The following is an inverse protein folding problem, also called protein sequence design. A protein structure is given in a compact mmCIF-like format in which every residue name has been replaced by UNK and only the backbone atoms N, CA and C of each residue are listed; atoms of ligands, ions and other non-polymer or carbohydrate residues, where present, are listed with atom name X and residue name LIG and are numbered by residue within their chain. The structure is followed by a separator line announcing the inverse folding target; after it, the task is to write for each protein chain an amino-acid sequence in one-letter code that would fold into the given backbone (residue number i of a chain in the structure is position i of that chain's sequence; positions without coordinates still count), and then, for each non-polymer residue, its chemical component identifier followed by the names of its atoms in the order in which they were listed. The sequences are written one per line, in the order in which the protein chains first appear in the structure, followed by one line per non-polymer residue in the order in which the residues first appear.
data_IF_799180188882
#
_entry.id   IF_799180188882
#
_cell.length_a   1.000
_cell.length_b   1.000
_cell.length_c   1.000
_cell.angle_alpha   90.00
_cell.angle_beta   90.00
_cell.angle_gamma   90.00
#
_symmetry.space_group_name_H-M   'P 1'
#
loop_
_entity.id
_entity.type
_entity.pdbx_description
1 polymer ?
#
# COMPACT_ATOMS: atom_id res chain seq x y z
N UNK A 1 -0.44 46.66 -44.89
CA UNK A 1 0.14 47.21 -46.22
C UNK A 1 0.00 46.33 -47.56
N UNK A 2 -0.76 46.13 -48.58
CA UNK A 2 -0.60 46.12 -49.81
C UNK A 2 -0.31 44.46 -49.91
N UNK A 3 -0.99 43.95 -51.08
CA UNK A 3 -2.25 43.99 -52.42
C UNK A 3 -1.72 42.55 -52.56
N UNK A 4 -2.80 42.19 -53.67
CA UNK A 4 -3.25 41.15 -54.45
C UNK A 4 -2.96 39.89 -54.68
N UNK A 5 -3.57 38.66 -55.49
CA UNK A 5 -4.22 38.48 -56.10
C UNK A 5 -5.11 37.48 -56.30
N UNK A 6 -6.50 36.84 -56.16
CA UNK A 6 -6.95 37.41 -57.51
C UNK A 6 -6.94 36.04 -58.69
N UNK A 7 -8.28 35.89 -59.05
CA UNK A 7 -8.60 34.54 -60.07
C UNK A 7 -9.49 33.17 -59.40
N UNK A 8 -10.52 33.20 -60.10
CA UNK A 8 -11.74 33.22 -60.91
C UNK A 8 -12.54 32.28 -61.64
N UNK A 9 -13.60 32.60 -61.35
CA UNK A 9 -14.75 31.48 -62.35
C UNK A 9 -14.61 30.47 -62.68
N UNK A 10 -15.79 28.94 -63.15
CA UNK A 10 -16.57 29.49 -63.72
C UNK A 10 -17.54 27.82 -63.32
N UNK A 11 -18.90 27.46 -63.13
CA UNK A 11 -20.05 27.53 -63.87
C UNK A 11 -21.40 26.50 -63.87
N UNK A 12 -22.08 27.38 -63.84
CA UNK A 12 -23.57 26.44 -64.17
C UNK A 12 -23.81 25.07 -63.66
N UNK A 13 -25.51 24.61 -63.45
CA UNK A 13 -26.93 25.11 -63.45
C UNK A 13 -27.43 24.36 -62.54
N UNK A 14 -28.97 24.37 -62.87
CA UNK A 14 -30.17 25.11 -63.23
C UNK A 14 -31.31 24.61 -61.65
N UNK A 15 -32.20 25.59 -61.58
CA UNK A 15 -33.44 26.17 -62.36
C UNK A 15 -34.79 25.49 -62.00
N UNK A 16 -35.52 25.92 -61.02
CA UNK A 16 -37.05 25.66 -60.86
C UNK A 16 -36.84 24.84 -59.80
N UNK A 17 -37.84 25.07 -58.66
CA UNK A 17 -39.04 25.35 -58.87
C UNK A 17 -40.15 26.10 -57.40
N UNK A 18 -40.83 27.25 -57.49
CA UNK A 18 -42.04 27.08 -56.97
C UNK A 18 -42.08 28.31 -54.99
N UNK A 19 -42.13 29.08 -55.40
CA UNK A 19 -42.83 29.94 -54.39
C UNK A 19 -44.53 29.54 -55.03
N UNK A 20 -45.15 29.14 -53.46
CA UNK A 20 -46.76 29.56 -53.63
C UNK A 20 -46.58 29.82 -52.40
N UNK A 21 -46.78 31.21 -52.21
CA UNK A 21 -47.79 31.95 -51.73
C UNK A 21 -49.06 31.27 -50.99
N UNK A 22 -49.31 31.21 -49.82
CA UNK A 22 -51.16 31.16 -49.56
C UNK A 22 -50.66 31.80 -47.90
N UNK A 23 -50.68 33.66 -47.60
CA UNK A 23 -51.59 33.84 -46.95
C UNK A 23 -52.89 33.43 -46.62
N UNK A 24 -53.21 32.89 -45.44
CA UNK A 24 -54.54 32.96 -44.83
C UNK A 24 -54.22 32.80 -43.34
N UNK A 25 -55.17 34.28 -43.38
CA UNK A 25 -55.43 35.04 -42.07
C UNK A 25 -55.66 33.80 -40.75
N UNK A 26 -55.35 34.63 -39.29
CA UNK A 26 -56.25 34.77 -38.44
C UNK A 26 -56.74 33.75 -37.57
N UNK A 27 -56.72 33.58 -36.07
CA UNK A 27 -57.03 33.05 -35.22
C UNK A 27 -57.49 31.35 -34.11
N UNK A 28 -56.49 32.02 -33.27
CA UNK A 28 -57.24 30.77 -32.36
C UNK A 28 -56.39 28.89 -32.17
N UNK A 29 -55.99 28.60 -31.50
CA UNK A 29 -56.27 28.30 -30.09
C UNK A 29 -55.34 27.63 -29.25
N UNK A 30 -55.19 27.64 -28.19
CA UNK A 30 -53.99 27.32 -27.37
C UNK A 30 -53.94 25.85 -27.68
N UNK A 31 -52.97 24.82 -27.43
CA UNK A 31 -52.74 23.32 -26.77
C UNK A 31 -51.20 23.05 -26.68
N UNK A 32 -51.31 22.80 -25.41
CA UNK A 32 -49.99 22.49 -24.34
C UNK A 32 -49.49 20.95 -24.91
N UNK A 33 -48.32 21.02 -25.61
CA UNK A 33 -47.65 19.68 -25.63
C UNK A 33 -46.37 19.49 -25.72
N UNK A 34 -45.54 19.45 -24.72
CA UNK A 34 -44.57 18.53 -24.18
C UNK A 34 -42.82 18.72 -25.09
N UNK A 35 -42.22 19.38 -24.35
CA UNK A 35 -40.73 19.13 -24.02
C UNK A 35 -40.06 18.30 -24.86
N UNK A 36 -39.36 18.83 -25.99
CA UNK A 36 -38.02 17.81 -26.31
C UNK A 36 -36.80 19.17 -25.91
N UNK A 37 -36.05 19.10 -25.00
CA UNK A 37 -35.08 19.38 -24.27
C UNK A 37 -34.59 17.78 -24.58
N UNK A 38 -33.63 17.57 -25.56
CA UNK A 38 -32.67 16.67 -25.72
C UNK A 38 -30.95 16.85 -24.96
N UNK A 39 -31.01 16.98 -23.60
CA UNK A 39 -29.57 17.73 -23.01
C UNK A 39 -29.40 16.04 -22.82
N UNK A 40 -28.05 15.86 -23.89
CA UNK A 40 -27.22 14.61 -23.47
C UNK A 40 -26.36 15.07 -22.08
N UNK A 41 -26.89 14.48 -21.06
CA UNK A 41 -25.75 14.32 -20.15
C UNK A 41 -25.74 12.80 -20.03
N UNK A 42 -24.12 12.95 -20.52
CA UNK A 42 -23.41 11.33 -20.01
C UNK A 42 -22.91 11.34 -19.06
N UNK A 43 -23.77 10.59 -18.20
CA UNK A 43 -23.42 9.94 -16.88
C UNK A 43 -22.39 9.16 -16.91
N UNK A 44 -21.31 9.14 -16.83
CA UNK A 44 -20.12 8.26 -16.50
C UNK A 44 -20.13 7.95 -15.25
N UNK A 45 -20.25 6.90 -14.71
CA UNK A 45 -20.47 6.59 -13.04
C UNK A 45 -18.98 6.09 -13.09
N UNK A 46 -18.02 6.54 -12.58
CA UNK A 46 -17.06 6.02 -11.93
C UNK A 46 -17.59 5.03 -10.44
N UNK A 47 -17.67 3.99 -10.68
CA UNK A 47 -17.00 3.23 -9.84
C UNK A 47 -16.05 3.28 -8.87
N UNK A 48 -15.88 3.97 -8.20
CA UNK A 48 -14.70 4.11 -7.23
C UNK A 48 -14.69 2.91 -6.40
N UNK A 49 -14.35 1.17 -6.57
CA UNK A 49 -14.35 0.28 -5.48
C UNK A 49 -13.12 0.48 -4.87
N UNK A 50 -13.35 1.07 -3.52
CA UNK A 50 -12.24 1.37 -2.30
C UNK A 50 -11.66 -0.23 -1.95
N UNK A 51 -10.47 -0.80 -2.40
CA UNK A 51 -9.91 -2.18 -2.18
C UNK A 51 -9.43 -1.83 -1.05
N UNK A 52 -9.56 -2.26 -0.04
CA UNK A 52 -9.09 -2.26 1.36
C UNK A 52 -7.53 -2.82 0.81
N UNK A 53 -6.82 -2.11 0.30
CA UNK A 53 -5.03 -2.80 0.04
C UNK A 53 -4.14 -2.57 1.57
N UNK A 54 -4.62 -4.29 1.57
CA UNK A 54 -3.46 -5.22 2.87
C UNK A 54 -1.93 -4.02 2.54
N UNK A 55 -1.85 -3.11 3.29
CA UNK A 55 -0.33 -2.76 4.27
C UNK A 55 -0.13 -2.99 5.39
N UNK A 56 1.58 -3.36 5.38
CA UNK A 56 2.10 -3.22 6.77
C UNK A 56 3.19 -2.56 7.08
N UNK A 57 4.33 -2.16 7.80
CA UNK A 57 5.39 -2.11 7.84
C UNK A 57 6.28 -1.84 9.50
N UNK A 58 7.59 -2.39 8.52
CA UNK A 58 8.82 -2.82 9.56
C UNK A 58 9.23 -1.42 10.08
N UNK A 59 9.19 -1.17 11.21
CA UNK A 59 9.79 0.26 11.46
C UNK A 59 11.12 -0.13 12.45
N UNK A 60 12.57 0.45 12.33
CA UNK A 60 13.28 -0.27 12.71
C UNK A 60 13.94 1.35 14.09
N UNK A 61 14.35 1.01 15.17
CA UNK A 61 14.84 1.77 15.91
C UNK A 61 16.56 1.24 16.58
N UNK A 62 17.72 1.47 16.11
CA UNK A 62 19.14 1.20 16.59
C UNK A 62 19.59 2.05 17.45
N UNK A 63 19.37 1.66 18.38
CA UNK A 63 20.29 2.24 19.86
C UNK A 63 21.66 1.99 20.08
N UNK A 64 22.33 1.13 19.46
CA UNK A 64 23.47 0.45 19.70
C UNK A 64 24.24 1.18 19.50
N UNK A 65 25.51 1.82 21.19
CA UNK A 65 26.29 2.51 20.37
C UNK A 65 27.51 2.06 20.03
N UNK A 66 28.03 0.67 19.60
CA UNK A 66 28.53 0.50 19.02
C UNK A 66 28.11 0.28 17.27
N UNK A 67 27.00 0.56 16.95
CA UNK A 67 26.40 0.39 15.29
C UNK A 67 26.00 -0.71 15.41
N UNK A 68 25.83 -1.33 13.83
CA UNK A 68 25.13 -2.18 13.67
C UNK A 68 23.67 -1.82 12.29
N UNK A 69 23.56 -2.75 11.44
CA UNK A 69 22.73 -2.37 10.48
C UNK A 69 21.17 -3.03 10.85
N UNK A 70 20.14 -2.86 10.71
CA UNK A 70 19.11 -3.41 11.47
C UNK A 70 19.20 -3.87 10.07
N UNK A 71 18.60 -5.57 9.88
CA UNK A 71 18.26 -6.15 8.38
C UNK A 71 16.90 -6.75 8.54
N UNK A 72 16.31 -6.27 7.26
CA UNK A 72 15.38 -7.46 7.40
C UNK A 72 15.11 -7.93 6.18
N UNK A 73 14.79 -9.17 6.30
CA UNK A 73 14.96 -10.63 4.99
C UNK A 73 13.68 -10.92 5.07
N UNK A 74 13.52 -11.08 4.01
CA UNK A 74 11.78 -12.36 3.40
C UNK A 74 12.51 -13.43 2.27
N UNK A 75 12.17 -14.45 2.30
CA UNK A 75 12.79 -15.60 1.59
C UNK A 75 14.34 -15.19 0.77
N UNK A 76 15.27 -14.78 1.62
CA UNK A 76 16.57 -15.21 1.17
C UNK A 76 16.82 -13.75 0.67
N UNK A 77 15.36 -12.82 0.61
CA UNK A 77 15.95 -11.77 -0.20
C UNK A 77 15.74 -10.06 1.45
N UNK A 78 17.06 -9.21 0.98
CA UNK A 78 17.10 -7.96 1.49
C UNK A 78 16.04 -7.19 1.49
N UNK A 79 15.76 -7.21 2.35
CA UNK A 79 13.84 -6.06 1.98
C UNK A 79 14.46 -4.84 2.45
N UNK A 80 14.93 -4.41 3.72
CA UNK A 80 15.33 -3.11 4.40
C UNK A 80 16.86 -3.57 5.18
N UNK A 81 17.93 -2.45 4.92
CA UNK A 81 18.83 -2.62 5.85
C UNK A 81 18.83 -1.21 6.92
N UNK A 82 17.61 -0.67 7.02
CA UNK A 82 17.53 0.24 8.21
C UNK A 82 16.19 1.35 8.34
N UNK A 83 16.03 1.57 6.90
CA UNK A 83 14.63 2.17 6.46
C UNK A 83 12.99 1.82 6.92
N UNK A 84 12.12 2.18 7.09
CA UNK A 84 11.24 1.58 7.11
C UNK A 84 10.56 0.83 6.04
N UNK A 85 10.22 -0.20 5.59
CA UNK A 85 9.78 -1.60 4.85
C UNK A 85 8.42 -1.54 4.92
N UNK A 86 7.70 -0.67 4.02
CA UNK A 86 6.30 -1.02 4.26
C UNK A 86 5.98 -1.83 2.43
N UNK A 87 5.68 -3.38 2.60
CA UNK A 87 4.76 -4.48 2.03
C UNK A 87 2.79 -3.90 1.76
N UNK A 88 3.01 -3.70 0.78
CA UNK A 88 1.81 -3.66 -0.34
C UNK A 88 0.67 -4.91 -0.10
N UNK A 89 0.87 -5.99 0.93
CA UNK A 89 0.08 -6.88 0.39
C UNK A 89 0.64 -7.89 1.84
N UNK A 90 0.58 -9.16 2.26
CA UNK A 90 0.58 -9.65 3.75
C UNK A 90 2.89 -9.61 3.52
N UNK A 91 3.16 -9.56 4.90
CA UNK A 91 4.82 -9.84 4.96
C UNK A 91 4.88 -11.10 5.79
N UNK A 92 4.78 -12.05 5.27
CA UNK A 92 5.22 -13.71 6.19
C UNK A 92 6.41 -14.03 5.89
N UNK A 93 6.61 -14.77 7.01
CA UNK A 93 8.24 -15.64 6.99
C UNK A 93 9.63 -14.62 6.75
N UNK A 94 9.01 -13.17 7.53
CA UNK A 94 9.95 -12.17 7.36
C UNK A 94 10.88 -12.58 8.91
N UNK A 95 12.35 -12.17 8.51
CA UNK A 95 13.56 -12.51 9.95
C UNK A 95 13.53 -10.59 10.16
N UNK A 96 14.34 -10.47 11.16
CA UNK A 96 14.62 -9.07 11.23
C UNK A 96 15.89 -9.51 12.18
N UNK A 97 16.88 -9.03 12.13
CA UNK A 97 18.44 -8.65 13.12
C UNK A 97 19.31 -7.89 12.79
N UNK A 98 20.08 -7.26 13.88
CA UNK A 98 21.26 -6.43 14.10
C UNK A 98 22.07 -7.39 13.14
N UNK A 99 22.76 -6.28 12.05
CA UNK A 99 23.63 -7.19 11.16
C UNK A 99 25.26 -6.36 11.87
N UNK A 100 25.73 -7.30 12.28
CA UNK A 100 27.12 -6.90 13.41
C UNK A 100 28.26 -7.49 12.83
N UNK A 101 28.05 -7.85 11.62
CA UNK A 101 29.02 -8.06 10.37
C UNK A 101 29.70 -9.70 11.02
N UNK A 102 28.88 -10.14 11.53
CA UNK A 102 29.19 -11.81 11.82
C UNK A 102 27.57 -12.71 11.00
N UNK A 103 26.91 -12.25 11.35
CA UNK A 103 25.06 -13.07 11.32
C UNK A 103 25.05 -13.30 9.81
N UNK A 104 25.00 -14.39 9.73
CA UNK A 104 24.10 -15.13 8.27
C UNK A 104 23.08 -14.30 7.67
N UNK A 105 23.14 -14.60 6.93
CA UNK A 105 21.63 -14.07 5.63
C UNK A 105 20.23 -14.61 6.14
N UNK A 106 19.98 -15.73 7.36
CA UNK A 106 18.68 -16.16 8.03
C UNK A 106 18.86 -15.29 9.42
N UNK A 107 20.36 -14.88 9.68
CA UNK A 107 20.30 -14.29 11.19
C UNK A 107 21.19 -15.11 11.99
N UNK A 108 21.63 -16.49 11.12
CA UNK A 108 22.60 -17.03 11.81
C UNK A 108 23.38 -16.66 12.97
N UNK A 109 23.87 -16.93 13.93
CA UNK A 109 24.71 -16.06 14.96
C UNK A 109 24.25 -14.88 15.26
N UNK A 110 22.94 -14.56 15.11
CA UNK A 110 22.44 -13.13 16.05
C UNK A 110 20.85 -13.53 16.49
N UNK A 111 20.45 -12.08 17.71
CA UNK A 111 19.38 -12.42 18.10
C UNK A 111 18.15 -12.17 17.10
N UNK A 112 17.26 -13.43 16.24
CA UNK A 112 16.58 -13.23 15.65
C UNK A 112 14.78 -12.86 16.07
N UNK A 113 14.30 -11.63 15.52
CA UNK A 113 12.59 -11.35 15.46
C UNK A 113 12.20 -11.52 14.19
N UNK A 114 11.29 -12.76 14.52
CA UNK A 114 10.73 -13.25 12.94
C UNK A 114 8.78 -13.57 13.63
N UNK A 115 8.53 -13.49 12.03
CA UNK A 115 6.85 -13.40 12.48
C UNK A 115 6.42 -13.01 10.42
N UNK A 116 4.70 -13.07 10.89
CA UNK A 116 3.82 -13.18 9.53
C UNK A 116 3.18 -11.49 10.33
N UNK A 117 3.13 -10.54 8.72
CA UNK A 117 1.86 -9.16 8.99
C UNK A 117 1.23 -9.74 7.92
N UNK A 118 -0.45 -10.15 8.13
CA UNK A 118 -1.55 -10.26 7.52
C UNK A 118 -2.86 -9.78 7.81
N UNK A 119 -3.44 -9.73 6.95
CA UNK A 119 -5.16 -9.10 7.70
C UNK A 119 -5.76 -10.27 7.34
N UNK A 120 -5.44 -11.59 7.51
CA UNK A 120 -6.34 -12.92 7.94
C UNK A 120 -6.31 -13.03 9.43
N UNK A 121 -5.98 -11.84 9.83
CA UNK A 121 -6.46 -12.15 11.12
C UNK A 121 -5.40 -13.15 12.48
N UNK A 122 -4.00 -13.07 11.68
CA UNK A 122 -3.58 -13.66 12.31
C UNK A 122 -2.10 -13.15 12.35
N UNK A 123 -1.41 -12.17 12.66
CA UNK A 123 -0.26 -11.63 12.21
C UNK A 123 0.56 -12.25 13.38
N UNK A 124 1.59 -12.33 13.97
CA UNK A 124 2.18 -13.02 14.89
C UNK A 124 3.72 -12.88 13.94
N UNK A 125 4.31 -12.56 16.16
CA UNK A 125 5.79 -12.30 15.86
C UNK A 125 6.60 -13.02 17.25
N UNK A 126 7.70 -13.41 16.89
CA UNK A 126 8.57 -14.03 17.93
C UNK A 126 9.88 -13.27 18.02
N UNK A 127 10.86 -13.73 19.07
CA UNK A 127 12.09 -14.15 19.25
C UNK A 127 12.95 -15.30 19.38
N UNK A 128 13.41 -15.20 17.98
CA UNK A 128 13.89 -16.63 18.49
C UNK A 128 15.61 -17.26 18.72
N UNK A 129 16.13 -17.66 19.57
CA UNK A 129 17.47 -17.86 19.93
C UNK A 129 17.84 -19.43 19.72
N UNK A 130 16.74 -20.05 18.95
CA UNK A 130 17.21 -21.70 18.54
C UNK A 130 18.19 -21.96 17.82
N UNK A 131 19.23 -22.67 17.94
CA UNK A 131 20.38 -22.59 17.28
C UNK A 131 20.11 -22.68 15.70
N UNK A 132 20.71 -22.62 14.68
CA UNK A 132 21.81 -20.95 14.99
C UNK A 132 21.54 -19.88 15.59
N UNK A 133 20.76 -19.53 15.58
CA UNK A 133 20.05 -18.36 16.00
C UNK A 133 20.79 -18.18 17.63
N UNK A 134 21.89 -17.00 18.39
CA UNK A 134 22.39 -16.87 19.69
C UNK A 134 21.96 -15.09 19.91
N UNK A 135 22.31 -15.42 20.83
CA UNK A 135 21.84 -13.90 21.96
C UNK A 135 23.41 -13.00 21.00
N UNK A 136 22.73 -12.01 20.43
CA UNK A 136 23.73 -10.77 20.25
C UNK A 136 23.74 -9.36 20.83
N UNK A 137 22.69 -8.76 20.60
CA UNK A 137 22.55 -7.43 21.31
C UNK A 137 20.59 -7.99 21.71
N UNK A 138 20.39 -6.52 22.49
CA UNK A 138 19.00 -6.87 23.03
C UNK A 138 18.49 -6.56 21.95
N UNK A 139 17.07 -6.95 21.62
CA UNK A 139 16.13 -7.18 20.85
C UNK A 139 15.05 -7.20 20.66
N UNK A 140 14.06 -6.47 20.86
CA UNK A 140 12.47 -6.54 20.72
C UNK A 140 11.63 -5.86 20.37
N UNK A 141 10.57 -6.39 19.46
CA UNK A 141 9.05 -5.99 18.73
C UNK A 141 8.27 -5.45 19.85
N UNK A 142 7.60 -4.38 18.75
CA UNK A 142 6.18 -4.25 19.64
C UNK A 142 5.22 -4.05 18.61
N UNK A 143 3.77 -4.36 18.61
CA UNK A 143 3.34 -3.70 17.27
C UNK A 143 2.41 -1.94 17.38
N UNK A 144 2.34 -1.87 16.72
CA UNK A 144 1.52 -0.57 16.22
C UNK A 144 0.72 -0.44 15.14
N UNK A 145 0.14 0.59 15.46
CA UNK A 145 -1.41 0.66 14.22
C UNK A 145 -2.25 -0.49 14.48
N UNK A 146 -2.28 -0.72 15.93
CA UNK A 146 -3.02 -2.12 16.11
C UNK A 146 -2.17 -2.49 16.72
N UNK A 147 -2.90 -3.41 18.20
CA UNK A 147 -2.13 -4.04 19.48
C UNK A 147 -0.76 -3.35 20.19
N UNK A 148 -0.84 -1.70 20.22
CA UNK A 148 0.06 -0.76 20.28
C UNK A 148 0.32 -1.18 21.84
N UNK A 149 2.07 -1.58 21.67
CA UNK A 149 2.25 -1.61 22.84
C UNK A 149 2.48 -3.05 23.54
N UNK A 150 1.73 -4.21 22.69
CA UNK A 150 1.96 -5.65 22.86
C UNK A 150 3.24 -5.94 22.05
N UNK A 151 4.21 -6.69 22.48
CA UNK A 151 5.28 -7.37 22.12
C UNK A 151 6.23 -7.94 23.03
N UNK A 152 7.17 -8.08 22.65
CA UNK A 152 8.20 -9.28 23.56
C UNK A 152 9.50 -8.83 23.14
N UNK A 153 10.41 -8.43 24.39
CA UNK A 153 11.86 -7.81 24.86
C UNK A 153 12.30 -8.86 25.11
N UNK A 154 14.03 -9.59 24.51
CA UNK A 154 15.05 -9.78 24.49
C UNK A 154 15.96 -9.21 25.31
N UNK A 155 16.16 -9.04 26.27
CA UNK A 155 17.56 -7.94 27.04
C UNK A 155 18.59 -9.26 27.55
N UNK A 156 18.71 -10.39 27.35
CA UNK A 156 20.09 -11.19 28.00
C UNK A 156 19.81 -12.58 26.96
N UNK A 157 21.14 -13.35 27.26
CA UNK A 157 20.77 -15.06 26.64
C UNK A 157 19.79 -15.72 27.43
N UNK A 158 19.00 -15.37 28.50
CA UNK A 158 18.58 -16.28 29.24
C UNK A 158 17.05 -15.77 29.37
N UNK A 159 16.56 -15.03 27.75
CA UNK A 159 15.51 -14.37 27.72
C UNK A 159 14.18 -15.63 27.86
N UNK A 160 12.96 -14.87 29.09
CA UNK A 160 12.25 -16.09 28.91
C UNK A 160 10.62 -16.22 27.89
N UNK A 161 10.86 -15.18 27.09
CA UNK A 161 9.78 -15.28 26.44
C UNK A 161 10.39 -15.48 24.28
N UNK A 162 11.54 -15.80 24.83
CA UNK A 162 12.40 -15.87 23.18
C UNK A 162 12.81 -17.48 23.75
N UNK A 163 12.34 -18.20 22.22
CA UNK A 163 12.70 -19.38 21.71
C UNK A 163 14.14 -19.75 21.87
N UNK A 164 14.38 -21.06 22.70
CA UNK A 164 15.58 -21.69 22.68
C UNK A 164 15.42 -22.92 22.24
N UNK A 165 14.21 -23.32 22.45
CA UNK A 165 14.21 -24.81 21.62
C UNK A 165 12.99 -24.69 20.88
N UNK A 166 12.04 -25.49 20.34
CA UNK A 166 11.13 -25.45 19.32
C UNK A 166 9.44 -25.32 20.03
N UNK A 167 9.68 -25.12 21.30
CA UNK A 167 8.22 -25.65 22.35
C UNK A 167 8.42 -24.28 23.41
N UNK A 168 9.43 -23.53 24.01
CA UNK A 168 9.57 -22.75 25.06
C UNK A 168 9.49 -21.62 25.22
N UNK A 169 9.07 -20.87 23.50
CA UNK A 169 8.62 -19.24 23.48
C UNK A 169 7.88 -18.63 23.28
N UNK A 170 7.50 -17.76 23.35
CA UNK A 170 6.19 -16.96 23.14
C UNK A 170 5.86 -16.62 21.78
N UNK A 171 4.76 -16.45 21.07
CA UNK A 171 4.64 -16.19 19.86
C UNK A 171 3.34 -15.14 20.61
N UNK A 172 4.01 -13.76 20.09
CA UNK A 172 2.92 -12.59 20.56
C UNK A 172 2.05 -12.04 19.24
N UNK A 173 0.56 -12.32 19.33
CA UNK A 173 -0.29 -12.27 18.49
C UNK A 173 -0.86 -10.97 18.21
N UNK A 174 -1.24 -10.56 16.97
CA UNK A 174 -2.52 -9.12 16.53
C UNK A 174 -3.10 -9.97 15.48
N UNK A 175 -4.69 -9.28 16.01
CA UNK A 175 -5.99 -9.52 14.80
C UNK A 175 -5.85 -8.30 14.35
N UNK A 176 -5.38 -7.26 14.64
CA UNK A 176 -5.84 -5.98 14.03
C UNK A 176 -5.38 -5.72 12.44
N UNK A 177 -5.97 -5.73 11.60
CA UNK A 177 -5.78 -5.55 10.22
C UNK A 177 -4.67 -4.52 10.10
N UNK A 178 -3.94 -4.60 9.18
CA UNK A 178 -2.85 -3.84 8.78
C UNK A 178 -1.97 -2.80 9.85
N UNK A 179 -2.10 -3.98 10.75
CA UNK A 179 -0.71 -3.81 12.12
C UNK A 179 0.80 -3.62 11.47
N UNK A 180 1.27 -2.79 11.99
CA UNK A 180 2.38 -2.70 11.68
C UNK A 180 3.64 -2.86 12.96
N UNK A 181 4.52 -3.17 12.64
CA UNK A 181 5.64 -4.23 13.88
C UNK A 181 6.95 -2.75 13.74
N UNK A 182 7.35 -2.39 15.41
CA UNK A 182 8.30 -1.69 15.51
C UNK A 182 8.85 -2.45 16.22
N UNK A 183 10.32 -2.43 15.31
CA UNK A 183 11.83 -3.44 16.10
C UNK A 183 13.02 -2.63 16.51
N UNK A 184 13.16 -2.79 18.17
CA UNK A 184 14.45 -1.80 18.81
C UNK A 184 15.32 -2.60 19.30
N UNK A 185 16.38 -2.61 18.47
CA UNK A 185 18.07 -2.91 19.19
C UNK A 185 18.46 -2.16 20.19
N UNK A 186 19.13 -2.69 21.30
CA UNK A 186 19.78 -2.44 22.28
C UNK A 186 19.17 -1.14 23.69
N UNK A 187 17.93 -1.29 23.97
CA UNK A 187 17.30 -0.49 24.77
C UNK A 187 17.12 -1.16 25.96
#
# INVERSE_FOLDING_TARGET
MILHFSIACYRNRPVYERYRDRSVSAEAVASFSTVKFAMHFALASVLFAAANAESHTVHFTNLCPQGGTPTLVQAGNILSTGEDFTSNGPLTSFIAYLQLGGCGLNGEGCTLVEGDLTNEGNSAADISLVPPHVFSVTSGFGYFNGCDGTGEDCTSADCPGAFTDATNGAIVSCTAPNVDLAITFCD
#
